data_IF_323608710330
#
_entry.id   IF_323608710330
#
_cell.length_a   1.000
_cell.length_b   1.000
_cell.length_c   1.000
_cell.angle_alpha   90.00
_cell.angle_beta   90.00
_cell.angle_gamma   90.00
#
_symmetry.space_group_name_H-M   'P 1'
#
loop_
_entity.id
_entity.type
_entity.pdbx_description
1 polymer ?
#
# COMPACT_ATOMS: atom_id res chain seq x y z
N UNK A 1 14.64 -15.43 6.94
CA UNK A 1 15.25 -14.79 5.98
C UNK A 1 14.12 -13.54 5.51
N UNK A 2 15.16 -12.23 5.32
CA UNK A 2 14.49 -11.19 5.19
C UNK A 2 13.48 -11.19 4.17
N UNK A 3 12.32 -10.79 4.41
CA UNK A 3 11.36 -10.44 3.15
C UNK A 3 11.69 -9.40 2.94
N UNK A 4 12.09 -8.84 1.80
CA UNK A 4 11.72 -7.56 0.90
C UNK A 4 10.51 -7.21 1.08
N UNK A 5 9.69 -6.53 1.61
CA UNK A 5 8.72 -5.68 1.81
C UNK A 5 9.03 -4.61 0.97
N UNK A 6 7.91 -3.96 -0.20
CA UNK A 6 8.35 -3.00 -1.04
C UNK A 6 7.23 -1.81 -0.67
N UNK A 7 7.73 -0.58 -1.01
CA UNK A 7 6.37 0.67 -1.02
C UNK A 7 6.18 1.05 -2.14
N UNK A 8 4.66 1.27 -1.91
CA UNK A 8 3.45 1.40 -3.17
C UNK A 8 3.21 3.18 -2.60
N UNK A 9 3.26 4.15 -4.05
CA UNK A 9 2.78 5.15 -4.09
C UNK A 9 1.60 5.52 -4.59
N UNK A 10 0.89 6.14 -3.89
CA UNK A 10 -0.16 6.61 -4.93
C UNK A 10 0.12 8.16 -5.84
N UNK A 11 -0.06 7.88 -7.18
CA UNK A 11 0.66 8.80 -7.99
C UNK A 11 -0.27 9.81 -8.50
N UNK A 12 -1.69 9.59 -7.43
CA UNK A 12 -2.28 10.96 -7.53
C UNK A 12 -2.45 12.14 -6.47
N UNK A 13 -1.77 11.64 -5.09
CA UNK A 13 -2.09 12.12 -4.08
C UNK A 13 -0.32 11.97 -3.19
N UNK A 14 0.10 11.23 -3.35
CA UNK A 14 1.38 10.73 -3.09
C UNK A 14 1.46 10.50 -1.68
N UNK A 15 -0.05 9.47 -1.22
CA UNK A 15 -0.18 8.70 -0.38
C UNK A 15 1.31 7.45 -0.18
N UNK A 16 1.95 7.21 0.75
CA UNK A 16 2.51 5.82 0.53
C UNK A 16 2.21 4.68 1.66
N UNK A 17 2.14 3.57 0.98
CA UNK A 17 2.05 2.39 1.29
C UNK A 17 2.89 1.79 1.66
N UNK A 18 3.39 1.14 2.65
CA UNK A 18 4.44 0.55 3.24
C UNK A 18 3.74 -0.74 3.59
N UNK A 19 4.55 -1.89 3.11
CA UNK A 19 4.43 -3.02 2.99
C UNK A 19 4.82 -3.82 4.10
N UNK A 20 5.60 -3.41 4.51
CA UNK A 20 5.73 -3.81 6.58
C UNK A 20 5.55 -3.21 7.57
N UNK A 21 4.83 -2.18 7.12
CA UNK A 21 3.86 -1.05 8.10
C UNK A 21 2.70 -1.86 8.39
N UNK A 22 1.88 -2.02 6.93
CA UNK A 22 0.24 -1.89 7.07
C UNK A 22 0.16 -0.43 6.84
N UNK A 23 -1.33 -0.73 7.16
CA UNK A 23 -2.31 0.59 7.60
C UNK A 23 -3.10 -0.24 8.48
N UNK A 24 -3.05 -0.67 9.67
CA UNK A 24 -3.65 -1.39 10.82
C UNK A 24 -5.18 -0.36 11.06
N UNK A 25 -5.27 1.03 11.16
CA UNK A 25 -6.15 2.05 10.74
C UNK A 25 -7.48 1.29 9.91
N UNK A 26 -6.94 0.54 8.60
CA UNK A 26 -7.41 0.85 7.17
C UNK A 26 -7.56 -1.01 7.26
N UNK A 27 -7.91 -1.91 8.61
CA UNK A 27 -7.65 -3.24 8.88
C UNK A 27 -6.63 -3.50 8.04
N UNK A 28 -5.96 -3.13 7.51
CA UNK A 28 -4.61 -3.39 6.89
C UNK A 28 -3.29 -4.08 7.68
N UNK A 29 -3.28 -5.37 8.21
CA UNK A 29 -1.70 -5.95 9.15
C UNK A 29 -0.48 -5.34 8.57
N UNK A 30 0.05 -5.16 9.68
CA UNK A 30 1.71 -5.33 9.31
C UNK A 30 1.99 -6.10 8.65
N UNK A 31 2.46 -6.25 7.37
CA UNK A 31 3.72 -7.27 6.65
C UNK A 31 2.86 -7.70 5.81
N UNK A 32 1.53 -7.35 5.11
CA UNK A 32 1.01 -7.69 4.36
C UNK A 32 1.13 -6.96 3.18
N UNK A 33 1.46 -8.25 1.98
CA UNK A 33 1.71 -7.77 0.64
C UNK A 33 0.77 -7.30 -0.28
N UNK A 34 1.23 -6.15 -0.85
CA UNK A 34 0.35 -5.58 -1.89
C UNK A 34 -0.38 -5.99 -2.75
N UNK A 35 -0.34 -7.68 -3.07
CA UNK A 35 -1.01 -8.61 -3.77
C UNK A 35 -2.23 -8.96 -2.60
N UNK A 36 -2.13 -9.04 -1.31
CA UNK A 36 -2.88 -9.21 -0.82
C UNK A 36 -3.72 -7.85 0.12
N UNK A 37 -3.70 -6.44 -0.53
CA UNK A 37 -4.28 -5.90 -0.22
C UNK A 37 -5.71 -5.80 -0.88
N UNK A 38 -6.72 -6.03 -0.70
CA UNK A 38 -8.37 -6.40 -1.21
C UNK A 38 -8.65 -5.28 -2.49
N UNK A 39 -8.69 -5.58 -3.42
CA UNK A 39 -9.10 -5.06 -4.68
C UNK A 39 -10.21 -3.65 -4.21
N UNK A 40 -11.04 -4.03 -3.03
CA UNK A 40 -11.47 -3.17 -2.77
C UNK A 40 -11.57 -1.54 -1.86
N UNK A 41 -10.28 -2.00 -1.94
CA UNK A 41 -9.24 -0.81 -0.91
C UNK A 41 -8.59 0.29 -1.75
N UNK A 42 -9.26 1.28 -1.19
CA UNK A 42 -8.67 2.70 -1.51
C UNK A 42 -8.16 4.09 -1.18
N UNK A 43 -7.18 4.31 -1.85
CA UNK A 43 -6.26 5.32 -0.89
C UNK A 43 -7.19 5.90 -0.34
N UNK A 44 -6.81 6.02 1.32
CA UNK A 44 -7.55 6.87 2.19
C UNK A 44 -7.76 8.48 2.38
N UNK A 45 -6.68 8.96 1.40
CA UNK A 45 -6.25 10.23 1.09
C UNK A 45 -7.15 10.96 -0.09
N UNK A 46 -6.50 10.31 -1.04
CA UNK A 46 -7.48 10.73 -2.68
C UNK A 46 -9.06 9.81 -2.61
N UNK A 47 -8.95 8.86 -2.41
CA UNK A 47 -10.26 7.47 -2.92
C UNK A 47 -9.77 7.16 -4.20
N UNK A 48 -8.63 7.11 -4.73
CA UNK A 48 -8.22 6.51 -5.55
C UNK A 48 -7.74 4.78 -5.48
N UNK A 49 -8.09 3.92 -6.91
CA UNK A 49 -7.87 2.19 -6.54
C UNK A 49 -6.60 2.24 -6.27
N UNK A 50 -6.15 0.83 -5.84
CA UNK A 50 -4.87 0.44 -6.16
C UNK A 50 -4.10 0.33 -7.54
N UNK A 51 -4.97 0.35 -8.65
CA UNK A 51 -4.55 1.13 -10.24
C UNK A 51 -4.32 2.27 -10.14
N UNK A 52 -3.77 2.77 -9.36
CA UNK A 52 -3.31 4.53 -9.30
C UNK A 52 -2.10 4.28 -8.48
N UNK A 53 -1.54 3.03 -7.92
CA UNK A 53 -0.49 3.17 -7.13
C UNK A 53 0.56 2.49 -8.16
N UNK A 54 2.09 2.74 -7.63
CA UNK A 54 3.54 2.71 -8.44
C UNK A 54 4.38 2.08 -7.26
N UNK A 55 4.90 1.21 -7.73
CA UNK A 55 5.88 0.68 -6.67
C UNK A 55 7.45 1.49 -6.74
N UNK A 56 7.38 1.78 -5.68
CA UNK A 56 8.54 2.85 -5.26
C UNK A 56 9.76 2.18 -4.68
N UNK A 57 10.87 1.68 -5.19
CA UNK A 57 12.16 1.21 -5.07
C UNK A 57 13.24 2.52 -3.79
N UNK A 58 12.96 1.70 -2.66
CA UNK A 58 13.68 2.38 -1.45
C UNK A 58 14.72 1.77 -1.31
#
# INVERSE_FOLDING_TARGET
AATAYRTWMCVVCGFIYDEEKGLPEEGIAPGTRWEDVPDTWTCPDCGVTKDDFEMMPV
#
